data_IF_235690866090
#
_entry.id   IF_235690866090
#
_cell.length_a   1.000
_cell.length_b   1.000
_cell.length_c   1.000
_cell.angle_alpha   90.00
_cell.angle_beta   90.00
_cell.angle_gamma   90.00
#
_symmetry.space_group_name_H-M   'P 1'
#
loop_
_entity.id
_entity.type
_entity.pdbx_description
1 polymer ?
#
# COMPACT_ATOMS: atom_id res chain seq x y z
N UNK A 1 1.41 -10.20 6.93
CA UNK A 1 2.54 -9.57 7.95
C UNK A 1 4.36 -10.36 7.54
N UNK A 2 3.84 -11.83 7.53
CA UNK A 2 5.33 -12.34 6.90
C UNK A 2 6.19 -11.65 5.80
N UNK A 3 5.11 -11.14 5.00
CA UNK A 3 6.58 -10.66 3.42
C UNK A 3 6.82 -9.12 3.80
N UNK A 4 6.56 -8.63 5.00
CA UNK A 4 7.42 -7.09 6.05
C UNK A 4 8.03 -7.66 7.40
N UNK A 5 8.23 -8.98 7.38
CA UNK A 5 8.85 -8.75 8.43
C UNK A 5 8.37 -8.97 9.73
N UNK A 6 7.06 -8.72 9.96
CA UNK A 6 6.58 -8.56 11.11
C UNK A 6 6.57 -9.80 12.13
N UNK A 7 6.31 -11.14 11.42
CA UNK A 7 6.02 -11.89 11.49
C UNK A 7 7.32 -12.97 10.88
N UNK A 8 8.22 -14.23 11.78
CA UNK A 8 9.01 -15.47 10.57
C UNK A 8 7.61 -16.65 10.43
N UNK A 9 7.98 -17.10 9.24
CA UNK A 9 7.81 -18.32 8.72
C UNK A 9 8.14 -19.27 9.69
N UNK A 10 6.96 -20.09 10.20
CA UNK A 10 7.34 -21.41 10.79
C UNK A 10 8.20 -22.19 10.09
N UNK A 11 7.96 -22.52 8.42
CA UNK A 11 8.71 -23.26 7.54
C UNK A 11 8.58 -22.59 6.02
N UNK A 12 9.71 -23.33 5.59
CA UNK A 12 9.64 -22.05 3.77
C UNK A 12 10.90 -21.16 3.76
N UNK A 13 10.65 -20.28 2.89
CA UNK A 13 11.64 -19.35 2.32
C UNK A 13 10.66 -18.09 1.88
N UNK A 14 10.92 -17.06 2.21
CA UNK A 14 10.46 -15.92 1.57
C UNK A 14 11.50 -15.40 0.60
N UNK A 15 11.71 -15.23 -0.78
CA UNK A 15 12.13 -14.37 -1.61
C UNK A 15 11.90 -13.06 -1.87
N UNK A 16 12.75 -11.93 -2.09
CA UNK A 16 12.67 -10.96 -2.03
C UNK A 16 13.95 -10.73 -3.51
N UNK A 17 13.05 -10.67 -4.33
CA UNK A 17 14.56 -10.60 -5.67
C UNK A 17 15.37 -11.56 -5.98
N UNK A 18 14.98 -12.45 -5.81
CA UNK A 18 15.91 -14.20 -5.70
C UNK A 18 16.49 -14.01 -3.97
N UNK A 19 16.51 -12.98 -3.36
CA UNK A 19 17.15 -12.94 -2.15
C UNK A 19 16.31 -13.25 -0.94
N UNK A 20 17.05 -14.31 0.26
CA UNK A 20 16.58 -14.99 1.26
C UNK A 20 15.99 -13.85 2.02
N UNK A 21 15.01 -13.56 2.27
CA UNK A 21 14.98 -12.64 3.46
C UNK A 21 14.06 -13.16 4.89
N UNK A 22 14.07 -14.51 4.62
CA UNK A 22 13.12 -15.17 5.33
C UNK A 22 13.67 -15.08 7.02
N UNK A 23 14.96 -14.79 7.22
CA UNK A 23 16.04 -14.75 8.40
C UNK A 23 16.63 -13.20 8.49
N UNK A 24 15.82 -12.44 7.88
CA UNK A 24 16.46 -11.06 7.76
C UNK A 24 16.38 -10.46 9.23
N UNK A 25 17.49 -9.88 10.31
CA UNK A 25 17.55 -9.19 11.27
C UNK A 25 16.75 -7.76 11.13
N UNK A 26 16.58 -6.94 12.59
CA UNK A 26 15.91 -5.73 12.15
C UNK A 26 17.08 -4.27 11.61
N UNK A 27 17.87 -4.83 11.75
CA UNK A 27 19.60 -4.14 11.40
C UNK A 27 18.94 -4.26 9.41
N UNK A 28 18.85 -5.66 8.81
CA UNK A 28 19.04 -5.99 7.72
C UNK A 28 17.17 -5.06 7.03
N UNK A 29 16.28 -5.21 7.73
CA UNK A 29 14.98 -4.86 7.35
C UNK A 29 14.99 -3.62 7.46
N UNK A 30 15.83 -2.32 8.50
CA UNK A 30 15.87 -1.30 8.32
C UNK A 30 16.29 -0.79 7.02
N UNK A 31 17.35 -1.30 6.52
CA UNK A 31 18.00 -0.85 5.69
C UNK A 31 17.25 -0.99 4.23
N UNK A 32 16.21 -2.39 4.25
CA UNK A 32 15.24 -1.92 3.18
C UNK A 32 13.62 -1.84 3.14
N UNK A 33 13.29 -1.38 4.26
CA UNK A 33 11.86 -0.65 4.30
C UNK A 33 11.78 0.01 3.34
N UNK A 34 12.58 1.21 3.03
CA UNK A 34 11.95 1.86 1.88
C UNK A 34 11.39 1.14 0.42
N UNK A 35 12.10 -0.30 0.00
CA UNK A 35 11.77 -1.13 -0.60
C UNK A 35 10.46 -1.62 -0.63
N UNK A 36 10.00 -1.88 0.41
CA UNK A 36 8.72 -2.51 0.89
C UNK A 36 7.73 -2.24 1.91
N UNK A 37 6.67 -1.13 1.46
CA UNK A 37 5.97 -0.65 2.04
C UNK A 37 4.73 -0.91 2.06
N UNK A 38 3.56 -0.73 3.36
CA UNK A 38 1.97 -2.08 3.84
C UNK A 38 1.48 -0.82 4.35
N UNK A 39 0.53 -0.77 3.89
CA UNK A 39 -1.07 -0.47 4.33
C UNK A 39 -1.88 -1.31 4.63
N UNK A 40 -1.99 -0.98 5.66
CA UNK A 40 -3.17 -2.16 6.83
C UNK A 40 -4.65 -1.37 7.17
N UNK A 41 -5.57 -2.70 6.78
CA UNK A 41 -6.76 -2.10 6.98
C UNK A 41 -7.76 -1.38 8.10
N UNK A 42 -6.07 -1.24 9.37
CA UNK A 42 -6.73 -0.36 10.11
C UNK A 42 -5.31 0.53 10.31
N UNK A 43 -5.62 1.22 9.70
CA UNK A 43 -4.76 2.39 9.32
C UNK A 43 -4.32 3.52 10.52
N UNK A 44 -4.91 3.30 11.43
CA UNK A 44 -5.35 4.36 13.02
C UNK A 44 -4.18 3.85 13.47
N UNK A 45 -3.83 2.63 13.35
CA UNK A 45 -2.44 1.76 14.56
C UNK A 45 -0.92 2.34 13.83
N UNK A 46 -0.65 2.74 12.67
CA UNK A 46 0.23 3.15 11.69
C UNK A 46 0.68 4.93 11.87
N UNK A 47 -0.29 5.50 12.30
CA UNK A 47 0.02 7.02 12.52
C UNK A 47 0.03 7.28 13.49
N UNK A 48 0.90 8.73 13.92
CA UNK A 48 1.35 9.44 15.06
C UNK A 48 -0.44 10.11 15.36
N UNK A 49 -1.31 10.02 16.40
CA UNK A 49 -2.83 10.59 15.82
C UNK A 49 -2.39 11.86 16.56
N UNK A 50 -1.17 11.91 17.68
CA UNK A 50 -0.90 13.43 18.16
C UNK A 50 -0.40 14.48 17.07
N UNK A 51 0.38 13.79 16.20
CA UNK A 51 1.03 14.86 15.44
C UNK A 51 0.38 14.83 13.85
N UNK A 52 0.21 16.37 13.26
CA UNK A 52 -0.10 16.57 12.14
C UNK A 52 0.11 15.60 10.55
N UNK A 53 -0.98 15.68 9.59
CA UNK A 53 -0.97 14.80 8.75
C UNK A 53 0.47 15.24 7.77
N UNK A 54 0.94 16.26 7.78
CA UNK A 54 2.12 16.77 7.25
C UNK A 54 3.42 15.89 7.92
N UNK A 55 2.85 15.93 9.52
CA UNK A 55 4.47 15.85 10.24
C UNK A 55 4.39 14.07 10.16
N UNK A 56 3.23 13.28 10.02
CA UNK A 56 3.40 11.53 9.71
C UNK A 56 4.17 11.31 8.32
N UNK A 57 3.50 11.68 7.40
CA UNK A 57 4.23 11.89 5.75
C UNK A 57 5.91 12.24 6.21
N UNK A 58 6.18 13.52 6.67
CA UNK A 58 7.54 13.94 6.38
C UNK A 58 8.66 12.60 7.20
N UNK A 59 7.87 12.19 8.25
CA UNK A 59 8.83 11.01 9.20
C UNK A 59 9.12 9.70 8.06
N UNK A 60 8.22 9.67 7.42
CA UNK A 60 9.00 8.48 6.33
C UNK A 60 9.71 8.86 5.31
N UNK A 61 9.64 9.96 4.66
CA UNK A 61 10.60 10.91 3.75
C UNK A 61 11.91 11.32 4.57
N UNK A 62 11.82 11.80 5.77
CA UNK A 62 13.11 12.03 6.76
C UNK A 62 13.74 10.73 7.23
N UNK A 63 13.11 9.14 7.12
CA UNK A 63 13.76 8.47 7.63
C UNK A 63 14.63 7.45 6.80
N UNK A 64 13.87 7.41 5.53
CA UNK A 64 13.46 5.95 4.20
C UNK A 64 14.60 6.82 3.01
N UNK A 65 14.62 8.29 2.80
CA UNK A 65 14.87 9.09 1.84
C UNK A 65 15.58 10.09 1.85
N UNK A 66 16.94 10.41 0.89
CA UNK A 66 17.66 11.47 0.93
C UNK A 66 17.09 12.80 0.75
N UNK A 67 16.04 13.08 0.35
CA UNK A 67 15.12 14.03 0.25
C UNK A 67 15.52 15.36 1.06
N UNK A 68 16.18 16.65 0.24
CA UNK A 68 15.99 17.79 1.40
C UNK A 68 14.50 18.15 1.18
N UNK A 69 14.20 18.97 3.04
CA UNK A 69 13.22 19.66 3.20
C UNK A 69 12.51 20.73 2.17
N UNK A 70 12.95 20.79 1.07
CA UNK A 70 11.85 21.49 0.22
C UNK A 70 11.46 20.42 -0.59
N UNK A 71 12.71 19.76 -1.04
CA UNK A 71 11.86 18.61 -1.94
C UNK A 71 10.54 17.61 -1.50
N UNK A 72 11.25 17.20 0.23
CA UNK A 72 10.25 16.92 0.65
C UNK A 72 8.76 17.05 0.76
N UNK A 73 8.66 18.77 1.23
CA UNK A 73 7.54 19.78 1.12
C UNK A 73 6.75 19.57 -0.07
N UNK A 74 7.67 19.84 -1.61
CA UNK A 74 7.00 19.86 -2.67
C UNK A 74 6.15 18.45 -3.51
N UNK A 75 7.30 17.41 -2.53
CA UNK A 75 6.38 16.40 -2.91
C UNK A 75 5.30 15.78 -2.17
N UNK A 76 4.93 15.89 -1.32
CA UNK A 76 3.97 15.67 -0.08
C UNK A 76 3.13 16.58 -0.91
N UNK A 77 3.21 17.90 -1.34
CA UNK A 77 1.80 18.48 -2.01
C UNK A 77 1.41 17.79 -3.31
N UNK A 78 2.19 17.17 -3.63
CA UNK A 78 2.23 16.77 -5.45
C UNK A 78 1.35 15.46 -4.92
N UNK A 79 1.32 14.56 -4.01
CA UNK A 79 1.10 13.55 -3.79
C UNK A 79 -0.65 13.87 -3.02
N UNK A 80 -0.57 14.91 -2.52
CA UNK A 80 -1.98 15.52 -1.31
C UNK A 80 -3.00 15.63 -2.82
N UNK A 81 -2.62 16.31 -4.15
CA UNK A 81 -3.37 16.34 -5.47
C UNK A 81 -3.39 14.80 -5.83
N UNK A 82 -3.00 14.26 -6.15
CA UNK A 82 -3.02 12.98 -6.37
C UNK A 82 -4.22 11.97 -5.90
N UNK A 83 -4.17 11.99 -4.23
CA UNK A 83 -5.21 11.56 -3.49
C UNK A 83 -6.21 12.51 -3.20
N UNK A 84 -6.63 13.39 -3.78
CA UNK A 84 -7.43 14.32 -3.59
C UNK A 84 -7.55 14.82 -1.77
N UNK A 85 -7.08 14.91 -1.26
CA UNK A 85 -6.72 15.55 -0.29
C UNK A 85 -6.63 17.37 0.05
N UNK A 86 -7.49 17.53 0.95
CA UNK A 86 -7.28 18.86 0.91
C UNK A 86 -6.00 19.92 2.01
N UNK A 87 -5.72 20.42 1.11
CA UNK A 87 -4.25 21.34 1.32
C UNK A 87 -4.21 21.61 3.34
N UNK A 88 -5.24 22.34 3.36
CA UNK A 88 -5.87 22.40 4.86
C UNK A 88 -6.07 21.65 6.17
N UNK A 89 -5.70 20.42 5.50
CA UNK A 89 -6.06 19.15 6.17
C UNK A 89 -4.30 18.98 6.82
N UNK A 90 -3.15 19.66 6.20
CA UNK A 90 -1.42 19.37 6.33
C UNK A 90 -1.23 19.53 7.86
N UNK A 91 -1.84 20.62 8.17
CA UNK A 91 -1.41 20.72 9.80
C UNK A 91 -2.42 20.24 10.78
N UNK A 92 -3.58 19.66 10.50
CA UNK A 92 -4.32 19.10 11.31
C UNK A 92 -3.89 17.60 11.81
N UNK A 93 -3.82 17.82 13.13
CA UNK A 93 -3.34 16.79 13.66
C UNK A 93 -4.20 15.10 13.47
N UNK A 94 -4.50 13.95 13.22
CA UNK A 94 -4.44 12.72 12.47
C UNK A 94 -5.57 12.45 13.35
N UNK A 95 -5.46 12.38 14.49
CA UNK A 95 -7.00 12.03 15.87
C UNK A 95 -8.00 13.04 15.21
N UNK A 96 -7.99 14.20 14.21
CA UNK A 96 -9.17 14.92 13.98
C UNK A 96 -9.92 14.68 12.55
N UNK A 97 -8.54 13.83 11.60
CA UNK A 97 -8.70 13.46 10.67
C UNK A 97 -10.53 12.53 10.94
N UNK A 98 -11.27 12.27 10.09
CA UNK A 98 -12.00 10.93 9.26
C UNK A 98 -11.22 9.98 8.74
N UNK A 99 -12.31 8.69 9.20
CA UNK A 99 -11.38 7.81 8.72
C UNK A 99 -10.81 7.17 7.77
N UNK A 100 -11.56 8.15 6.41
CA UNK A 100 -11.12 7.55 5.09
C UNK A 100 -10.03 8.99 4.67
N UNK A 101 -10.01 9.74 5.15
CA UNK A 101 -8.96 10.75 5.38
C UNK A 101 -7.12 9.37 5.77
N UNK A 102 -7.62 9.56 7.18
CA UNK A 102 -6.94 8.64 7.73
C UNK A 102 -5.84 7.51 6.88
N UNK A 103 -6.96 6.79 6.38
CA UNK A 103 -6.66 5.69 5.42
C UNK A 103 -6.22 6.25 3.88
N UNK A 104 -6.13 7.59 3.24
CA UNK A 104 -5.63 7.95 2.14
C UNK A 104 -4.35 8.85 2.63
N UNK A 105 -4.02 9.45 3.83
CA UNK A 105 -3.06 9.63 4.71
C UNK A 105 -2.25 8.76 4.76
N UNK A 106 -2.69 7.32 5.17
CA UNK A 106 -1.71 6.03 5.26
C UNK A 106 -1.17 5.34 4.17
N UNK A 107 -2.04 5.60 2.74
CA UNK A 107 -1.80 5.55 1.52
C UNK A 107 -0.51 6.30 1.34
N UNK A 108 -0.74 7.60 0.90
CA UNK A 108 0.03 8.47 0.63
C UNK A 108 1.45 8.31 1.36
N UNK A 109 1.36 8.11 2.96
CA UNK A 109 2.53 7.90 3.41
C UNK A 109 3.58 6.84 2.96
N UNK A 110 2.97 5.43 2.58
CA UNK A 110 3.44 4.87 2.42
C UNK A 110 3.90 4.57 0.48
N UNK A 111 3.24 5.87 -0.22
CA UNK A 111 3.58 6.02 -1.70
C UNK A 111 4.66 6.91 -1.69
N UNK A 112 4.83 7.87 -1.13
CA UNK A 112 5.98 8.91 -0.65
C UNK A 112 7.25 8.44 -0.75
N UNK A 113 7.14 7.22 -0.61
CA UNK A 113 8.60 6.75 0.11
C UNK A 113 9.13 6.10 -1.66
N UNK A 114 8.47 6.11 -2.25
CA UNK A 114 8.71 5.43 -3.46
C UNK A 114 8.99 4.02 -3.64
N UNK A 115 8.35 2.96 -2.97
CA UNK A 115 8.17 1.61 -2.77
C UNK A 115 8.98 0.95 -3.75
N UNK A 116 9.69 -0.16 -4.17
CA UNK A 116 9.43 -1.16 -4.97
C UNK A 116 8.63 -2.26 -5.16
N UNK A 117 8.08 -2.24 -3.93
CA UNK A 117 6.75 -3.38 -3.58
C UNK A 117 5.56 -2.76 -2.15
N UNK A 118 4.37 -2.33 -3.30
CA UNK A 118 3.20 -2.02 -2.19
C UNK A 118 2.45 -3.03 -2.00
N UNK A 119 2.21 -3.28 -0.04
CA UNK A 119 1.16 -4.48 -0.31
C UNK A 119 0.37 -3.94 0.70
N UNK A 120 -0.83 -3.81 0.19
CA UNK A 120 -2.28 -3.29 0.56
C UNK A 120 -3.08 -4.41 0.71
N UNK A 121 -3.91 -3.95 2.61
CA UNK A 121 -4.17 -4.85 2.69
C UNK A 121 -5.62 -4.53 3.41
N UNK A 122 -6.62 -4.60 2.57
CA UNK A 122 -7.91 -4.53 2.43
C UNK A 122 -8.52 -2.54 2.57
N UNK A 123 -7.60 -2.05 1.89
CA UNK A 123 -7.29 -0.61 2.10
C UNK A 123 -8.91 0.10 1.34
N UNK A 124 -9.58 -0.79 0.79
CA UNK A 124 -11.06 -0.15 0.37
C UNK A 124 -12.40 -0.92 1.33
N UNK A 125 -11.86 -1.59 1.86
CA UNK A 125 -13.14 -2.07 3.02
C UNK A 125 -13.74 -1.14 3.41
N UNK A 126 -14.99 -0.65 3.58
CA UNK A 126 -15.81 0.32 4.52
C UNK A 126 -15.72 1.58 4.49
N UNK A 127 -14.81 1.84 2.78
CA UNK A 127 -15.22 3.02 2.10
C UNK A 127 -16.33 2.84 1.42
N UNK A 128 -17.24 4.63 1.42
CA UNK A 128 -18.13 4.47 -0.03
C UNK A 128 -17.23 4.37 -1.41
N UNK A 129 -18.41 4.26 -2.37
CA UNK A 129 -17.96 4.43 -3.47
C UNK A 129 -16.78 4.97 -4.09
N UNK A 130 -17.11 6.36 -3.72
CA UNK A 130 -16.08 7.53 -4.07
C UNK A 130 -14.75 7.73 -3.45
N UNK A 131 -14.94 7.30 -2.83
CA UNK A 131 -13.74 6.95 -1.22
C UNK A 131 -12.62 6.30 -2.44
N UNK A 132 -13.52 4.68 -2.04
CA UNK A 132 -12.68 3.81 -3.01
C UNK A 132 -12.15 3.77 -4.34
N UNK A 133 -13.19 4.35 -5.17
CA UNK A 133 -12.48 4.89 -6.40
C UNK A 133 -11.27 5.30 -6.47
N UNK A 134 -11.58 6.32 -5.66
CA UNK A 134 -10.11 7.33 -5.71
C UNK A 134 -8.97 6.90 -4.97
N UNK A 135 -9.20 5.86 -4.47
CA UNK A 135 -7.95 5.03 -3.66
C UNK A 135 -7.58 4.39 -4.62
N UNK A 136 -8.19 3.33 -5.24
CA UNK A 136 -8.02 2.45 -6.47
C UNK A 136 -7.36 3.03 -7.99
N UNK A 137 -7.46 4.11 -8.08
CA UNK A 137 -7.20 5.55 -8.85
C UNK A 137 -5.73 5.59 -8.99
N UNK A 138 -6.23 6.03 -7.59
CA UNK A 138 -4.11 6.55 -6.73
C UNK A 138 -3.40 5.21 -7.21
N UNK A 139 -3.45 4.42 -7.19
CA UNK A 139 -3.29 2.71 -6.50
C UNK A 139 -2.58 2.43 -8.38
N UNK A 140 -3.79 2.62 -9.05
CA UNK A 140 -3.44 1.93 -10.53
C UNK A 140 -2.49 3.24 -11.06
N UNK A 141 -2.43 4.71 -10.55
CA UNK A 141 -1.48 5.45 -11.00
C UNK A 141 -0.33 5.58 -10.97
N UNK A 142 -0.11 5.07 -9.09
CA UNK A 142 1.16 5.11 -8.86
C UNK A 142 1.80 3.77 -9.33
N UNK A 143 1.24 2.54 -9.50
CA UNK A 143 2.01 1.59 -9.95
C UNK A 143 2.52 1.95 -11.62
N UNK A 144 1.87 2.58 -12.04
CA UNK A 144 1.82 2.60 -13.51
C UNK A 144 2.88 3.59 -13.82
N UNK A 145 3.21 4.87 -12.63
CA UNK A 145 3.80 5.71 -13.08
C UNK A 145 5.60 5.23 -12.69
N UNK A 146 5.55 5.04 -11.31
CA UNK A 146 6.81 4.20 -10.65
C UNK A 146 7.23 2.50 -11.17
N UNK A 147 6.45 2.35 -11.97
CA UNK A 147 6.79 0.91 -12.12
C UNK A 147 6.97 -0.22 -11.03
N UNK A 148 6.68 0.03 -9.62
CA UNK A 148 6.23 -0.73 -8.35
C UNK A 148 5.21 -1.73 -8.70
N UNK A 149 5.77 -2.97 -8.00
CA UNK A 149 4.84 -4.39 -7.96
C UNK A 149 4.13 -3.74 -6.91
N UNK A 150 2.82 -4.49 -6.79
CA UNK A 150 1.52 -4.21 -5.57
C UNK A 150 1.12 -5.57 -5.50
N UNK A 151 0.62 -5.60 -4.40
CA UNK A 151 0.06 -6.91 -3.50
C UNK A 151 -1.10 -6.13 -2.69
N UNK A 152 -2.34 -6.47 -3.72
CA UNK A 152 -3.53 -5.96 -3.21
C UNK A 152 -4.76 -7.33 -2.62
N UNK A 153 -4.78 -7.31 -0.87
CA UNK A 153 -5.03 -7.90 -0.39
C UNK A 153 -6.95 -7.53 -0.78
N UNK A 154 -7.39 -8.07 -0.78
CA UNK A 154 -9.17 -7.76 -1.13
C UNK A 154 -10.42 -9.20 -1.04
N UNK A 155 -11.27 -8.77 -0.59
CA UNK A 155 -12.12 -9.65 -0.66
C UNK A 155 -13.57 -8.93 -1.77
N UNK A 156 -12.92 -8.28 -2.41
CA UNK A 156 -13.92 -7.49 -3.55
C UNK A 156 -13.23 -7.77 -4.86
N UNK A 157 -14.67 -8.80 -5.28
CA UNK A 157 -14.01 -8.99 -6.70
C UNK A 157 -13.60 -7.86 -7.71
N UNK A 158 -15.08 -7.36 -7.45
CA UNK A 158 -14.47 -6.24 -8.26
C UNK A 158 -13.14 -5.27 -7.81
N UNK A 159 -12.90 -5.09 -7.07
CA UNK A 159 -11.65 -4.08 -6.54
C UNK A 159 -10.63 -5.16 -7.08
N UNK A 160 -10.61 -5.93 -7.06
CA UNK A 160 -9.43 -7.11 -7.75
C UNK A 160 -9.17 -7.21 -9.44
N UNK A 161 -10.49 -7.30 -9.91
CA UNK A 161 -10.75 -7.11 -11.50
C UNK A 161 -9.89 -6.05 -12.08
N UNK A 162 -9.85 -4.73 -11.22
CA UNK A 162 -10.29 -3.60 -11.82
C UNK A 162 -8.23 -3.54 -11.73
N UNK A 163 -7.74 -3.41 -10.23
CA UNK A 163 -6.17 -3.46 -10.31
C UNK A 163 -4.98 -4.72 -10.91
N UNK A 164 -5.56 -5.94 -10.87
CA UNK A 164 -4.41 -7.07 -10.82
C UNK A 164 -4.31 -7.26 -12.07
N UNK A 165 -3.34 -7.75 -12.29
CA UNK A 165 -2.89 -8.12 -13.74
C UNK A 165 -2.93 -9.96 -13.38
N UNK A 166 -2.95 -10.47 -12.33
CA UNK A 166 -2.85 -11.54 -11.65
C UNK A 166 -3.45 -11.70 -10.54
N UNK A 167 -3.95 -13.41 -10.28
CA UNK A 167 -5.41 -12.88 -8.84
C UNK A 167 -4.86 -14.41 -8.04
N UNK A 168 -4.76 -14.84 -7.38
CA UNK A 168 -4.29 -15.53 -6.09
C UNK A 168 -5.26 -15.95 -5.36
N UNK A 169 -6.14 -17.06 -5.56
CA UNK A 169 -7.61 -17.15 -4.93
C UNK A 169 -6.80 -18.24 -3.32
N UNK A 170 -6.94 -17.25 -1.65
CA UNK A 170 -6.72 -18.53 -0.59
C UNK A 170 -7.73 -18.97 -0.66
N UNK A 171 -7.90 -19.75 0.16
CA UNK A 171 -8.84 -20.43 1.00
C UNK A 171 -8.42 -21.05 2.40
N UNK A 172 -9.20 -21.48 3.32
CA UNK A 172 -8.32 -21.74 4.99
C UNK A 172 -6.72 -21.95 4.58
N UNK A 173 -6.09 -20.46 3.90
CA UNK A 173 -4.68 -20.51 4.42
C UNK A 173 -3.77 -20.85 3.22
N UNK A 174 -4.70 -21.55 1.94
CA UNK A 174 -3.47 -21.86 0.71
C UNK A 174 -4.52 -21.54 -0.17
N UNK A 175 -3.19 -21.89 -1.50
CA UNK A 175 -3.38 -20.99 -2.00
C UNK A 175 -4.61 -22.19 -3.22
N UNK A 176 -5.80 -22.05 -3.25
CA UNK A 176 -6.99 -22.74 -4.18
C UNK A 176 -6.63 -22.55 -5.63
N UNK A 177 -6.56 -21.15 -5.67
CA UNK A 177 -6.31 -21.25 -7.57
C UNK A 177 -5.82 -20.10 -7.50
N UNK A 178 -4.98 -20.06 -8.85
CA UNK A 178 -4.07 -18.58 -9.23
C UNK A 178 -4.13 -18.56 -10.98
N UNK A 179 -3.99 -17.28 -11.15
CA UNK A 179 -4.18 -17.25 -13.14
C UNK A 179 -3.95 -15.45 -13.11
N UNK A 180 -3.87 -15.65 -14.77
CA UNK A 180 -4.00 -14.01 -15.31
C UNK A 180 -4.83 -14.03 -15.66
N UNK A 181 -5.61 -12.30 -15.26
CA UNK A 181 -6.57 -12.17 -15.31
C UNK A 181 -7.52 -11.88 -16.88
N UNK A 182 -6.06 -12.24 -18.09
CA UNK A 182 -7.00 -12.68 -19.18
C UNK A 182 -7.33 -13.56 -19.32
N UNK A 183 -6.68 -14.69 -18.72
CA UNK A 183 -7.03 -16.65 -18.50
C UNK A 183 -8.03 -16.84 -18.08
N UNK A 184 -8.55 -15.63 -17.02
CA UNK A 184 -9.82 -15.87 -16.21
C UNK A 184 -11.37 -15.44 -17.35
N UNK A 185 -10.90 -13.91 -17.92
CA UNK A 185 -12.28 -13.91 -18.62
C UNK A 185 -12.51 -14.16 -19.83
N UNK A 186 -11.44 -15.63 -20.57
CA UNK A 186 -11.23 -16.36 -21.52
C UNK A 186 -12.20 -17.40 -21.32
N UNK A 187 -12.12 -18.27 -20.03
CA UNK A 187 -12.61 -19.27 -19.38
C UNK A 187 -14.31 -19.08 -19.05
N UNK A 188 -14.34 -17.77 -19.08
CA UNK A 188 -16.21 -16.97 -18.04
C UNK A 188 -17.02 -17.29 -19.96
N UNK A 189 -16.47 -16.85 -20.82
CA UNK A 189 -16.86 -16.84 -22.39
C UNK A 189 -16.85 -18.20 -23.22
N UNK A 190 -16.59 -19.25 -22.71
CA UNK A 190 -16.56 -20.19 -23.03
C UNK A 190 -17.61 -21.19 -22.53
N UNK A 191 -18.28 -20.91 -21.39
CA UNK A 191 -19.76 -21.90 -20.44
C UNK A 191 -20.89 -20.70 -20.53
N UNK A 192 -21.30 -20.12 -21.75
CA UNK A 192 -22.32 -19.45 -21.51
C UNK A 192 -23.08 -20.06 -23.33
#
# INVERSE_FOLDING_TARGET
RLLIGIEKPTSGKILLDGEDITCWNYRTWKQHRKKIQAVFQDSSGTLNPARSAYANVEEALVNLTDKKRAERKKHILDLMDAVHMDYGLLETPVRQLSGGEQRRLSLLRAIAVEPDYLIMDEVTSGLDLISADAVLTLVENFVKLSGSSCIFITHSRKDAMRIANRIIIMREGRIAEQGYLIDQLSNQKGQG
#
